data_IF_068795067958
#
_entry.id   IF_068795067958
#
_cell.length_a   1.000
_cell.length_b   1.000
_cell.length_c   1.000
_cell.angle_alpha   90.00
_cell.angle_beta   90.00
_cell.angle_gamma   90.00
#
_symmetry.space_group_name_H-M   'P 1'
#
loop_
_entity.id
_entity.type
_entity.pdbx_description
1 polymer ?
#
# COMPACT_ATOMS: atom_id res chain seq x y z
N UNK A 1 -5.62 20.60 14.27
CA UNK A 1 -4.82 20.02 13.41
C UNK A 1 -4.93 18.53 13.75
N UNK A 2 -5.44 17.57 13.15
CA UNK A 2 -5.65 16.29 13.68
C UNK A 2 -4.08 15.35 13.10
N UNK A 3 -3.39 15.25 13.92
CA UNK A 3 -1.88 14.28 13.52
C UNK A 3 -2.31 12.60 13.46
N UNK A 4 -3.25 12.24 12.90
CA UNK A 4 -3.49 10.72 12.86
C UNK A 4 -3.34 10.03 11.76
N UNK A 5 -2.45 10.82 10.62
CA UNK A 5 -2.65 10.25 9.84
C UNK A 5 -0.84 9.44 9.45
N UNK A 6 -0.13 9.63 10.02
CA UNK A 6 1.52 9.57 9.48
C UNK A 6 1.46 7.62 9.68
N UNK A 7 1.00 7.00 10.54
CA UNK A 7 1.04 5.82 10.77
C UNK A 7 0.51 4.62 9.50
N UNK A 8 -0.66 5.04 8.99
CA UNK A 8 -1.44 4.37 7.95
C UNK A 8 -0.37 4.85 6.98
N UNK A 9 0.73 5.44 6.68
CA UNK A 9 0.93 5.44 5.04
C UNK A 9 2.56 4.75 5.51
N UNK A 10 3.07 4.36 6.03
CA UNK A 10 4.21 3.23 6.30
C UNK A 10 3.98 1.91 6.21
N UNK A 11 2.81 1.58 6.61
CA UNK A 11 2.47 0.17 6.74
C UNK A 11 0.84 -0.37 6.10
N UNK A 12 0.52 -0.88 5.44
CA UNK A 12 -0.62 -1.72 5.46
C UNK A 12 -0.60 -3.28 5.72
N UNK A 13 -2.25 -3.56 6.21
CA UNK A 13 -2.58 -5.23 6.14
C UNK A 13 -1.87 -6.03 5.58
N UNK A 14 -1.18 -6.52 5.16
CA UNK A 14 -1.09 -8.04 3.81
C UNK A 14 -2.27 -8.62 3.80
N UNK A 15 -2.68 -8.02 1.93
CA UNK A 15 -4.06 -9.27 2.41
C UNK A 15 -4.11 -10.78 2.28
N UNK A 16 -2.89 -11.28 2.23
CA UNK A 16 -2.62 -12.64 2.08
C UNK A 16 -2.72 -13.07 3.20
N UNK A 17 -2.03 -12.56 4.45
CA UNK A 17 -2.03 -13.54 5.95
C UNK A 17 -1.98 -12.01 6.64
N UNK A 18 -2.26 -10.86 6.74
CA UNK A 18 -2.77 -10.14 8.12
C UNK A 18 -1.87 -9.15 8.52
N UNK A 19 -0.63 -9.90 8.34
CA UNK A 19 0.71 -9.33 8.61
C UNK A 19 0.93 -7.86 8.21
N UNK A 20 1.92 -6.95 8.75
CA UNK A 20 2.06 -5.65 8.25
C UNK A 20 2.82 -5.70 6.82
N UNK A 21 2.74 -5.12 6.02
CA UNK A 21 3.37 -4.94 4.75
C UNK A 21 3.76 -3.60 5.10
N UNK A 22 5.11 -3.41 4.61
CA UNK A 22 6.01 -1.85 4.43
C UNK A 22 5.71 -1.43 2.64
N UNK A 23 5.56 -0.12 3.30
CA UNK A 23 6.01 0.56 1.54
C UNK A 23 7.16 0.81 1.28
N UNK A 24 7.48 0.17 0.56
CA UNK A 24 8.76 0.06 -0.47
C UNK A 24 8.88 0.79 -1.47
N UNK A 25 7.86 1.39 -2.09
CA UNK A 25 7.53 2.33 -3.84
C UNK A 25 6.18 3.55 -2.99
N UNK A 26 6.83 4.54 -3.46
CA UNK A 26 5.65 5.75 -3.64
C UNK A 26 5.91 6.42 -5.13
N UNK A 27 4.88 6.06 -5.90
CA UNK A 27 4.82 7.27 -7.09
C UNK A 27 3.94 8.18 -7.38
N UNK A 28 3.98 8.99 -7.64
CA UNK A 28 3.07 10.03 -7.99
C UNK A 28 1.94 9.32 -9.46
N UNK A 29 1.17 9.62 -9.48
CA UNK A 29 0.12 9.43 -10.66
C UNK A 29 -0.56 10.57 -10.85
N UNK A 30 -1.32 10.37 -11.98
CA UNK A 30 -2.37 11.87 -12.66
C UNK A 30 -3.25 12.18 -11.64
N UNK A 31 -3.49 13.48 -11.63
CA UNK A 31 -4.83 14.29 -10.96
C UNK A 31 -4.77 14.33 -9.38
N UNK A 32 -3.17 14.07 -9.11
CA UNK A 32 -3.09 14.20 -7.51
C UNK A 32 -3.25 12.66 -6.73
N UNK A 33 -2.96 11.40 -7.37
CA UNK A 33 -3.32 9.91 -7.18
C UNK A 33 -1.83 9.82 -6.95
N UNK A 34 -1.82 8.47 -5.80
CA UNK A 34 -0.22 8.13 -5.95
C UNK A 34 -0.60 6.88 -5.96
N UNK A 35 0.54 6.26 -6.89
CA UNK A 35 0.77 4.40 -6.32
C UNK A 35 1.60 3.91 -5.04
N UNK A 36 0.94 3.68 -4.55
CA UNK A 36 2.17 3.06 -3.52
C UNK A 36 2.04 1.63 -3.50
N UNK A 37 2.95 0.92 -3.16
CA UNK A 37 3.65 -0.51 -3.29
C UNK A 37 3.78 -1.17 -1.84
N UNK A 38 3.09 -1.86 -0.89
CA UNK A 38 3.42 -2.84 0.07
C UNK A 38 3.91 -3.61 -0.19
N UNK A 39 5.32 -4.53 0.28
CA UNK A 39 5.71 -5.74 0.43
C UNK A 39 5.74 -6.09 1.80
N UNK A 40 5.27 -7.24 2.15
CA UNK A 40 4.54 -8.43 2.83
C UNK A 40 6.26 -9.54 3.02
N UNK A 41 7.18 -9.00 4.50
CA UNK A 41 8.16 -9.46 4.95
C UNK A 41 8.04 -11.17 5.09
N UNK A 42 6.48 -11.41 5.07
CA UNK A 42 6.47 -12.32 6.14
C UNK A 42 6.06 -13.48 4.92
N UNK A 43 5.31 -13.15 3.90
CA UNK A 43 5.26 -13.70 2.96
C UNK A 43 5.26 -13.29 1.63
N UNK A 44 6.24 -12.66 1.66
CA UNK A 44 6.62 -11.66 0.34
C UNK A 44 5.70 -11.51 -0.43
N UNK A 45 4.23 -11.46 -0.25
CA UNK A 45 3.45 -10.85 -1.30
C UNK A 45 3.33 -9.25 -1.44
N UNK A 46 3.24 -8.55 -2.47
CA UNK A 46 3.42 -7.02 -2.49
C UNK A 46 2.06 -6.78 -2.94
N UNK A 47 1.21 -5.85 -2.63
CA UNK A 47 -0.07 -5.03 -3.14
C UNK A 47 0.41 -3.73 -3.56
N UNK A 48 0.18 -3.37 -4.54
CA UNK A 48 -0.12 -2.10 -5.63
C UNK A 48 -1.52 -1.17 -5.46
N UNK A 49 -1.40 0.07 -4.42
CA UNK A 49 -2.42 0.35 -4.32
C UNK A 49 -2.47 1.74 -4.91
N UNK A 50 -3.86 2.24 -5.66
CA UNK A 50 -3.98 3.89 -6.01
C UNK A 50 -4.95 4.43 -4.84
N UNK A 51 -4.64 5.76 -4.67
CA UNK A 51 -3.98 6.27 -3.01
C UNK A 51 -4.66 7.58 -4.21
N UNK A 52 -6.36 8.27 -4.15
CA UNK A 52 -6.55 9.32 -4.55
C UNK A 52 -6.37 10.81 -3.41
N UNK A 53 -6.19 11.84 -4.11
CA UNK A 53 -6.06 12.75 -2.94
C UNK A 53 -7.02 13.35 -1.98
N UNK A 54 -8.20 12.35 -2.06
CA UNK A 54 -9.36 12.66 -0.73
C UNK A 54 -9.11 11.29 -0.14
N UNK A 55 -8.43 11.63 1.17
CA UNK A 55 -7.91 10.44 1.85
C UNK A 55 -8.99 9.91 2.79
N UNK A 56 -10.61 10.35 2.72
CA UNK A 56 -12.10 10.02 2.98
C UNK A 56 -12.43 8.37 2.16
N UNK A 57 -12.02 8.17 0.98
CA UNK A 57 -11.96 7.54 -0.35
C UNK A 57 -11.16 5.96 0.18
N UNK A 58 -11.60 4.68 0.28
CA UNK A 58 -10.95 3.54 0.39
C UNK A 58 -10.14 3.86 -0.82
N UNK A 59 -8.67 2.74 -0.36
CA UNK A 59 -7.42 2.63 -1.47
C UNK A 59 -8.14 1.67 -2.60
N UNK A 60 -7.70 1.76 -3.47
CA UNK A 60 -8.25 0.55 -4.94
C UNK A 60 -6.56 -0.14 -4.79
N UNK A 61 -7.34 -1.66 -4.73
CA UNK A 61 -6.04 -1.96 -5.23
C UNK A 61 -5.57 -2.65 -6.73
N UNK A 62 -4.72 -1.99 -7.25
CA UNK A 62 -4.71 -1.99 -8.86
C UNK A 62 -3.57 -2.75 -9.28
N UNK A 63 -3.16 -3.57 -8.52
CA UNK A 63 -2.19 -4.79 -8.99
C UNK A 63 -1.72 -6.12 -7.86
N UNK A 64 -1.03 -6.92 -7.87
CA UNK A 64 -0.47 -7.66 -7.01
C UNK A 64 0.06 -8.39 -7.37
N UNK A 65 1.58 -8.82 -6.64
CA UNK A 65 2.25 -9.80 -6.91
C UNK A 65 2.57 -10.92 -6.01
N UNK A 66 2.49 -12.14 -6.17
CA UNK A 66 3.28 -13.05 -5.41
C UNK A 66 4.99 -13.23 -5.05
N UNK A 67 5.63 -13.10 -4.43
CA UNK A 67 6.86 -14.12 -4.12
C UNK A 67 6.82 -14.68 -4.67
N UNK A 68 6.89 -15.30 -5.87
CA UNK A 68 6.58 -16.92 -6.36
C UNK A 68 7.80 -17.53 -6.29
N UNK A 69 7.64 -18.57 -4.94
CA UNK A 69 9.45 -19.04 -4.67
C UNK A 69 9.94 -19.48 -5.78
N UNK A 70 11.14 -19.06 -5.64
CA UNK A 70 12.50 -19.40 -5.96
C UNK A 70 13.15 -20.50 -5.09
#
# INVERSE_FOLDING_TARGET
>A
MRSFHHRGYFFHPCRMCGAAANLTRNTPAADGYEHRTYECRRCGHVDLFGVGPDDSRPWKVIGSADAQPM
#
